data_IF_376052494999
#
_entry.id   IF_376052494999
#
_cell.length_a   1.000
_cell.length_b   1.000
_cell.length_c   1.000
_cell.angle_alpha   90.00
_cell.angle_beta   90.00
_cell.angle_gamma   90.00
#
_symmetry.space_group_name_H-M   'P 1'
#
loop_
_entity.id
_entity.type
_entity.pdbx_description
1 polymer ?
#
# COMPACT_ATOMS: atom_id res chain seq x y z
N UNK A 1 -10.21 18.89 14.46
CA UNK A 1 -9.77 18.13 13.86
C UNK A 1 -10.52 16.56 12.99
N UNK A 2 -10.42 16.48 11.54
CA UNK A 2 -11.12 15.29 11.32
C UNK A 2 -10.00 13.89 10.65
N UNK A 3 -10.90 13.25 10.00
CA UNK A 3 -9.60 12.22 8.97
C UNK A 3 -9.33 12.75 7.94
N UNK A 4 -7.77 12.30 7.45
CA UNK A 4 -6.73 12.54 6.39
C UNK A 4 -6.98 13.76 6.89
N UNK A 5 -7.30 15.10 7.69
CA UNK A 5 -6.51 16.19 7.61
C UNK A 5 -4.87 16.11 8.04
N UNK A 6 -4.52 15.77 8.98
CA UNK A 6 -3.17 15.74 9.06
C UNK A 6 -2.59 14.08 9.56
N UNK A 7 -1.78 14.20 8.40
CA UNK A 7 -0.56 12.82 8.52
C UNK A 7 0.52 12.87 8.78
N UNK A 8 0.92 12.19 9.72
CA UNK A 8 2.27 12.13 10.17
C UNK A 8 3.52 11.28 9.79
N UNK A 9 4.33 11.81 9.00
CA UNK A 9 5.73 10.66 8.71
C UNK A 9 6.55 10.69 9.92
N UNK A 10 7.38 8.99 10.12
CA UNK A 10 8.59 9.40 11.44
C UNK A 10 9.17 7.67 10.60
N UNK A 11 10.40 8.00 11.52
CA UNK A 11 11.03 6.76 11.29
C UNK A 11 11.56 6.33 12.43
N UNK A 12 11.91 4.83 12.77
CA UNK A 12 12.45 4.24 13.73
C UNK A 12 13.61 2.98 13.80
N UNK A 13 14.23 2.74 14.32
CA UNK A 13 15.32 1.65 13.83
C UNK A 13 14.76 0.75 14.93
N UNK A 14 14.09 -0.24 14.99
CA UNK A 14 13.53 -1.62 15.44
C UNK A 14 14.44 -2.34 16.26
N UNK A 15 14.12 -2.57 17.55
CA UNK A 15 14.39 -2.97 18.92
C UNK A 15 14.55 -4.46 18.19
N UNK A 16 14.89 -5.14 17.32
CA UNK A 16 14.37 -6.61 16.22
C UNK A 16 15.26 -7.06 15.73
N UNK A 17 16.44 -8.09 15.93
CA UNK A 17 16.99 -8.78 14.94
C UNK A 17 16.60 -9.75 13.49
N UNK A 18 16.50 -9.47 12.65
CA UNK A 18 15.69 -10.10 11.68
C UNK A 18 16.98 -10.25 10.63
N UNK A 19 17.11 -11.43 10.03
CA UNK A 19 17.45 -11.97 8.70
C UNK A 19 17.31 -11.24 7.54
N UNK A 20 18.78 -10.75 6.87
CA UNK A 20 18.25 -10.54 5.26
C UNK A 20 18.18 -11.78 4.34
N UNK A 21 17.98 -11.39 3.14
CA UNK A 21 17.66 -12.63 2.04
C UNK A 21 19.16 -13.21 1.74
N UNK A 22 20.26 -12.90 2.00
CA UNK A 22 21.62 -13.50 2.08
C UNK A 22 21.53 -14.48 4.01
N UNK A 23 21.05 -14.24 4.62
CA UNK A 23 21.21 -14.50 5.98
C UNK A 23 21.83 -13.81 6.93
N UNK A 24 21.95 -12.96 6.73
CA UNK A 24 22.59 -11.52 7.26
C UNK A 24 21.65 -11.03 8.61
N UNK A 25 22.14 -11.05 9.91
CA UNK A 25 21.67 -10.63 10.77
C UNK A 25 21.81 -8.70 10.89
N UNK A 26 19.98 -8.21 10.88
CA UNK A 26 20.56 -6.98 10.35
C UNK A 26 19.04 -6.32 11.38
N UNK A 27 19.00 -4.80 12.09
CA UNK A 27 18.17 -4.44 12.80
C UNK A 27 17.19 -3.58 11.46
N UNK A 28 16.13 -3.72 10.84
CA UNK A 28 15.15 -2.72 10.15
C UNK A 28 14.39 -1.99 10.39
N UNK A 29 14.87 -0.71 10.07
CA UNK A 29 14.24 0.27 10.05
C UNK A 29 12.72 0.36 9.19
N UNK A 30 11.97 0.94 10.46
CA UNK A 30 10.39 0.94 10.02
C UNK A 30 10.20 2.62 9.99
N UNK A 31 9.45 2.67 8.41
CA UNK A 31 8.69 3.93 8.60
C UNK A 31 6.89 3.86 8.35
N UNK A 32 6.63 4.73 9.18
CA UNK A 32 4.75 4.94 9.23
C UNK A 32 4.64 5.82 8.81
N UNK A 33 3.26 6.21 8.60
CA UNK A 33 2.35 6.88 7.98
C UNK A 33 1.11 7.04 9.04
N UNK A 34 1.15 7.81 9.69
CA UNK A 34 -0.38 8.33 10.75
C UNK A 34 -1.11 8.47 10.28
N UNK A 35 -2.53 8.65 10.34
CA UNK A 35 -3.16 9.96 10.60
C UNK A 35 -3.75 10.28 11.98
N UNK A 36 -2.94 11.39 11.92
CA UNK A 36 -3.25 12.12 13.22
C UNK A 36 -4.27 12.22 14.23
N UNK A 37 -5.53 12.78 13.55
CA UNK A 37 -7.12 12.44 13.90
C UNK A 37 -7.42 10.83 14.36
N UNK A 38 -7.45 9.96 14.22
CA UNK A 38 -7.56 9.06 14.06
C UNK A 38 -6.79 7.87 15.35
N UNK A 39 -5.75 8.19 15.09
CA UNK A 39 -3.90 7.84 14.98
C UNK A 39 -4.00 6.28 14.18
N UNK A 40 -5.37 6.35 13.22
CA UNK A 40 -4.90 4.68 12.20
C UNK A 40 -3.43 5.02 11.86
N UNK A 41 -3.52 3.51 11.58
CA UNK A 41 -2.07 3.60 10.57
C UNK A 41 -2.01 3.20 9.12
N UNK A 42 -2.32 4.61 8.05
CA UNK A 42 -2.39 4.26 6.60
C UNK A 42 -1.83 3.82 6.11
N UNK A 43 -0.38 3.87 6.29
CA UNK A 43 1.18 2.66 5.55
C UNK A 43 2.26 3.17 6.20
N UNK A 44 2.87 2.13 5.70
CA UNK A 44 4.55 1.32 6.51
C UNK A 44 5.30 1.31 5.54
N UNK A 45 6.94 1.71 5.94
CA UNK A 45 7.89 0.77 4.97
C UNK A 45 8.78 0.33 5.97
N UNK A 46 9.32 -1.06 5.07
CA UNK A 46 10.46 -1.60 6.18
C UNK A 46 11.47 -1.89 5.63
N UNK A 47 12.29 -1.26 5.70
CA UNK A 47 13.50 -1.73 5.22
C UNK A 47 15.05 -1.49 6.15
N UNK A 48 16.72 -2.37 5.67
CA UNK A 48 17.72 -2.24 6.39
C UNK A 48 18.54 -1.13 6.31
N UNK A 49 17.99 -0.05 4.87
CA UNK A 49 18.21 1.03 4.82
C UNK A 49 18.16 2.00 5.53
N UNK A 50 19.05 2.80 6.46
CA UNK A 50 18.85 4.11 6.85
C UNK A 50 17.61 5.21 6.67
N UNK A 51 16.87 5.45 7.00
CA UNK A 51 15.97 7.11 6.73
C UNK A 51 16.53 7.76 5.88
N UNK A 52 15.54 8.30 4.81
CA UNK A 52 15.45 8.28 3.39
C UNK A 52 14.28 9.35 2.93
N UNK A 53 13.82 9.86 2.07
CA UNK A 53 12.88 10.47 1.52
C UNK A 53 11.79 9.95 0.78
N UNK A 54 12.97 8.70 0.38
CA UNK A 54 12.45 7.46 -0.37
C UNK A 54 11.59 6.80 0.08
N UNK A 55 11.96 6.17 1.75
CA UNK A 55 11.19 5.29 2.09
C UNK A 55 9.80 6.02 2.26
N UNK A 56 10.42 7.13 3.04
CA UNK A 56 8.46 8.03 3.32
C UNK A 56 7.85 7.89 2.17
N UNK A 57 8.96 8.12 0.72
CA UNK A 57 7.43 8.10 -0.31
C UNK A 57 7.56 6.51 -0.27
N UNK A 58 7.75 5.91 -0.18
CA UNK A 58 6.80 4.30 -0.34
C UNK A 58 5.96 4.22 0.54
N UNK A 59 6.26 4.28 1.77
CA UNK A 59 5.01 4.67 2.92
C UNK A 59 3.31 5.32 2.49
N UNK A 60 3.76 6.42 1.80
CA UNK A 60 3.45 7.56 1.88
C UNK A 60 2.31 6.79 0.47
N UNK A 61 2.75 6.47 -0.68
CA UNK A 61 2.80 5.86 -1.56
C UNK A 61 1.18 4.65 -1.13
N UNK A 62 2.06 3.78 -0.53
CA UNK A 62 0.47 2.68 0.19
C UNK A 62 -0.32 3.64 1.20
N UNK A 63 0.10 4.63 1.75
CA UNK A 63 -0.86 5.44 2.28
C UNK A 63 -1.92 6.22 1.56
N UNK A 64 -1.64 6.70 0.59
CA UNK A 64 -2.64 7.21 -0.17
C UNK A 64 -3.14 6.28 -1.14
N UNK A 65 -3.20 5.24 -1.60
CA UNK A 65 -3.90 4.61 -2.37
C UNK A 65 -4.50 3.40 -1.56
N UNK A 66 -5.59 2.70 -1.75
CA UNK A 66 -6.47 1.63 -2.15
C UNK A 66 -5.82 0.19 -2.05
N UNK A 67 -5.77 -0.08 -0.65
CA UNK A 67 -5.10 -1.64 -0.21
C UNK A 67 -6.04 -2.80 -1.07
N UNK A 68 -5.58 -3.87 -0.77
CA UNK A 68 -6.56 -5.20 -1.00
C UNK A 68 -6.83 -5.39 -0.22
N UNK A 69 -6.50 -5.27 1.45
CA UNK A 69 -6.74 -5.86 2.85
C UNK A 69 -8.07 -5.11 3.06
N UNK A 70 -8.86 -5.63 3.13
CA UNK A 70 -10.53 -5.17 3.82
C UNK A 70 -10.81 -4.44 4.56
N UNK A 71 -9.83 -5.19 5.91
CA UNK A 71 -9.30 -4.77 7.15
C UNK A 71 -8.33 -3.36 7.30
N UNK A 72 -7.64 -3.06 5.59
CA UNK A 72 -7.16 -1.57 5.77
C UNK A 72 -7.58 -0.99 5.03
N UNK A 73 -8.85 0.21 5.73
CA UNK A 73 -9.56 0.36 4.71
C UNK A 73 -9.48 2.29 4.82
N UNK A 74 -8.31 2.81 5.43
CA UNK A 74 -7.66 3.87 5.91
C UNK A 74 -6.86 4.35 4.25
N UNK A 75 -7.35 5.48 3.83
CA UNK A 75 -6.73 6.00 2.30
C UNK A 75 -6.95 6.99 1.95
N UNK A 76 -6.09 7.51 0.87
CA UNK A 76 -6.93 9.19 0.37
C UNK A 76 -5.63 10.22 0.69
N UNK A 77 -5.97 11.22 0.42
CA UNK A 77 -5.17 12.49 -0.06
C UNK A 77 -5.21 13.33 1.12
N UNK A 78 -4.17 13.06 2.24
CA UNK A 78 -4.15 14.25 2.88
C UNK A 78 -4.32 15.92 3.05
N UNK A 79 -4.54 16.67 4.13
CA UNK A 79 -4.53 18.31 3.43
C UNK A 79 -3.03 18.49 3.90
N UNK A 80 -2.22 17.89 5.06
CA UNK A 80 -1.44 18.29 5.54
C UNK A 80 -0.44 16.87 5.63
N UNK A 81 0.76 16.81 5.07
CA UNK A 81 1.62 15.89 5.44
C UNK A 81 2.81 16.35 6.23
N UNK A 82 2.85 15.64 7.53
CA UNK A 82 4.31 16.56 8.57
C UNK A 82 5.38 14.91 8.36
N UNK A 83 6.41 15.85 8.19
CA UNK A 83 7.28 15.00 8.17
C UNK A 83 9.03 15.76 8.96
N UNK A 84 9.88 14.85 9.02
CA UNK A 84 11.24 15.22 9.03
C UNK A 84 11.64 15.95 8.29
N UNK A 85 12.39 17.05 8.15
CA UNK A 85 13.96 16.91 7.45
C UNK A 85 14.91 16.01 6.75
N UNK A 86 14.64 15.23 6.08
CA UNK A 86 15.22 14.46 5.34
C UNK A 86 16.10 14.84 4.34
N UNK A 87 17.36 14.50 3.76
CA UNK A 87 18.59 14.86 2.67
C UNK A 87 17.68 15.26 1.72
N UNK A 88 18.74 16.83 1.27
CA UNK A 88 18.11 17.25 0.36
C UNK A 88 17.95 16.75 -0.95
N UNK A 89 18.21 15.71 -1.88
CA UNK A 89 17.86 15.61 -3.01
C UNK A 89 16.44 14.47 -3.03
N UNK A 90 15.95 13.89 -2.36
CA UNK A 90 14.68 13.15 -2.58
C UNK A 90 13.53 14.17 -1.51
N UNK A 91 13.98 15.32 -1.15
CA UNK A 91 13.04 16.28 -0.28
C UNK A 91 12.06 16.46 -1.03
N UNK A 92 13.44 17.11 -2.44
CA UNK A 92 12.13 17.89 -3.64
C UNK A 92 11.07 17.25 -4.38
N UNK A 93 11.54 15.40 -4.74
CA UNK A 93 10.61 14.54 -5.18
C UNK A 93 9.71 14.71 -4.03
N UNK A 94 9.36 14.88 -2.52
CA UNK A 94 8.48 14.22 -2.25
C UNK A 94 7.36 15.50 -2.10
N UNK A 95 8.44 16.60 -2.27
CA UNK A 95 7.93 18.13 -2.55
C UNK A 95 7.12 18.24 -3.52
N UNK A 96 7.57 17.89 -4.55
CA UNK A 96 6.84 17.83 -6.29
C UNK A 96 5.36 16.87 -5.99
N UNK A 97 5.68 15.85 -5.78
CA UNK A 97 4.43 14.99 -5.29
C UNK A 97 2.96 15.62 -4.41
N UNK A 98 3.19 16.34 -3.21
CA UNK A 98 2.76 16.67 -2.65
C UNK A 98 2.32 18.19 -3.35
N UNK A 99 2.55 18.71 -4.23
CA UNK A 99 2.37 19.73 -4.67
C UNK A 99 1.28 19.59 -5.42
N UNK A 100 1.82 18.24 -6.60
CA UNK A 100 0.89 17.91 -7.60
C UNK A 100 -0.54 17.27 -6.85
N UNK A 101 -0.87 16.90 -5.71
CA UNK A 101 -1.58 16.70 -4.98
C UNK A 101 -2.31 17.56 -3.90
N UNK A 102 -2.15 18.69 -3.97
CA UNK A 102 -2.48 20.15 -3.36
C UNK A 102 -2.37 19.31 -1.76
N UNK A 103 -1.03 18.78 -1.52
CA UNK A 103 -0.97 18.66 -0.12
C UNK A 103 -0.07 19.77 0.73
N UNK A 104 -0.17 19.96 1.52
CA UNK A 104 0.36 20.92 2.53
C UNK A 104 1.79 20.01 3.41
N UNK A 105 2.98 20.51 2.44
CA UNK A 105 3.77 19.59 3.33
C UNK A 105 4.56 20.72 4.45
N UNK A 106 5.04 19.76 5.89
CA UNK A 106 5.11 20.74 6.77
C UNK A 106 6.23 19.62 7.05
N UNK A 107 7.57 20.36 6.85
CA UNK A 107 8.75 19.82 8.33
C UNK A 107 9.00 20.02 9.25
N UNK A 108 9.08 19.45 9.99
CA UNK A 108 10.04 19.92 11.82
C UNK A 108 11.01 20.41 11.83
N UNK A 109 10.66 21.41 12.87
CA UNK A 109 12.05 22.23 12.69
C UNK A 109 12.96 21.65 13.69
N UNK A 110 14.59 21.38 12.84
CA UNK A 110 15.49 20.62 13.42
C UNK A 110 15.29 21.40 14.98
N UNK A 111 15.71 20.22 16.16
CA UNK A 111 15.67 20.14 17.47
C UNK A 111 14.18 20.98 18.29
N UNK A 112 12.99 21.15 17.62
CA UNK A 112 12.10 21.47 18.04
C UNK A 112 10.36 20.22 17.87
N UNK A 113 10.74 19.09 19.01
CA UNK A 113 10.02 18.10 18.07
C UNK A 113 8.56 18.34 18.94
N UNK A 114 7.83 19.41 18.40
CA UNK A 114 6.26 19.85 18.70
C UNK A 114 5.30 18.82 17.56
N UNK A 115 4.40 17.97 18.49
CA UNK A 115 3.42 17.22 17.23
C UNK A 115 3.94 15.71 17.20
N UNK A 116 4.95 15.41 17.80
CA UNK A 116 5.17 14.14 17.14
C UNK A 116 5.03 13.05 18.04
N UNK A 117 4.35 13.36 19.56
CA UNK A 117 4.78 12.45 20.59
C UNK A 117 3.51 11.34 20.26
N UNK A 118 2.81 11.25 19.11
CA UNK A 118 1.72 10.28 18.79
C UNK A 118 2.37 9.04 18.42
N UNK A 119 3.25 9.28 17.18
CA UNK A 119 4.00 8.86 15.89
C UNK A 119 5.02 7.79 17.43
N UNK A 120 5.70 8.80 18.08
CA UNK A 120 6.68 8.24 18.94
C UNK A 120 6.07 7.14 20.11
N UNK A 121 5.03 7.37 20.58
CA UNK A 121 3.37 6.31 21.18
C UNK A 121 3.30 4.80 20.69
N UNK A 122 3.56 5.40 19.48
CA UNK A 122 3.21 4.41 18.33
C UNK A 122 4.13 3.38 18.30
N UNK A 123 5.36 4.00 18.34
CA UNK A 123 6.63 2.55 18.21
C UNK A 123 7.13 2.38 19.66
N UNK A 124 6.60 3.30 20.71
CA UNK A 124 6.71 2.48 21.87
C UNK A 124 5.61 1.10 22.33
N UNK A 125 4.34 1.61 21.61
CA UNK A 125 3.42 0.56 21.50
C UNK A 125 3.76 -0.85 20.69
N UNK A 126 4.74 -0.47 19.54
CA UNK A 126 5.42 -1.50 18.74
C UNK A 126 6.15 -2.40 19.55
N UNK A 127 7.02 -1.78 20.19
CA UNK A 127 7.91 -2.54 21.02
C UNK A 127 7.97 -3.65 21.88
N UNK A 128 6.70 -2.80 22.80
CA UNK A 128 5.90 -3.23 24.12
C UNK A 128 4.84 -4.24 23.88
N UNK A 129 4.52 -4.12 22.38
CA UNK A 129 2.75 -5.50 21.97
C UNK A 129 3.47 -6.25 21.18
N UNK A 130 4.37 -5.67 20.05
CA UNK A 130 4.86 -6.96 18.92
C UNK A 130 6.40 -7.36 19.72
N UNK A 131 7.22 -6.79 19.52
CA UNK A 131 8.64 -7.08 19.58
C UNK A 131 9.27 -7.85 20.43
N UNK A 132 8.60 -7.08 21.90
CA UNK A 132 8.65 -8.12 22.94
C UNK A 132 8.39 -9.76 22.90
N UNK A 133 7.67 -10.07 22.48
CA UNK A 133 6.85 -11.40 22.02
C UNK A 133 7.60 -12.01 20.76
N UNK A 134 8.55 -11.20 19.99
CA UNK A 134 9.04 -11.85 18.88
C UNK A 134 10.98 -12.51 18.98
N UNK A 135 11.04 -13.66 18.65
CA UNK A 135 12.38 -13.96 18.42
C UNK A 135 13.35 -12.98 17.72
N UNK A 136 14.29 -12.58 18.08
CA UNK A 136 15.16 -11.88 17.82
C UNK A 136 15.42 -10.62 18.45
N UNK A 137 14.11 -10.50 19.24
CA UNK A 137 13.66 -9.16 20.09
C UNK A 137 15.38 -8.65 20.80
N UNK A 138 15.58 -7.39 20.82
CA UNK A 138 17.42 -7.30 21.35
C UNK A 138 16.47 -6.34 22.99
N UNK A 139 17.05 -7.29 24.01
CA UNK A 139 16.53 -7.22 25.53
C UNK A 139 18.37 -7.29 25.96
N UNK A 140 18.22 -6.18 26.99
CA UNK A 140 19.40 -5.68 27.62
C UNK A 140 20.04 -7.16 28.31
N UNK A 141 21.46 -7.26 27.66
CA UNK A 141 22.38 -8.62 27.88
C UNK A 141 21.87 -9.75 27.71
N UNK A 142 21.00 -9.90 26.55
CA UNK A 142 20.73 -11.22 25.90
C UNK A 142 21.32 -11.15 24.79
N UNK A 143 22.41 -12.08 24.65
CA UNK A 143 22.58 -12.17 22.57
C UNK A 143 21.56 -12.95 22.14
N UNK A 144 21.09 -12.56 21.24
CA UNK A 144 20.43 -13.51 20.27
C UNK A 144 21.11 -14.07 19.56
N UNK A 145 20.97 -15.28 19.10
CA UNK A 145 21.23 -16.08 18.14
C UNK A 145 20.86 -15.89 16.43
N UNK A 146 21.60 -16.12 15.54
CA UNK A 146 21.15 -16.32 14.42
C UNK A 146 20.44 -17.19 13.66
N UNK A 147 20.03 -17.93 14.38
CA UNK A 147 19.11 -19.05 13.82
C UNK A 147 17.79 -18.39 14.80
N UNK A 148 17.51 -17.96 15.54
CA UNK A 148 16.50 -17.62 16.44
C UNK A 148 15.62 -16.58 15.49
N UNK A 149 16.71 -15.72 14.84
CA UNK A 149 15.77 -14.19 14.00
C UNK A 149 14.88 -15.01 13.18
N UNK A 150 13.73 -14.53 12.55
CA UNK A 150 13.03 -13.98 11.55
C UNK A 150 13.58 -13.63 10.65
N UNK A 151 13.30 -14.30 9.45
CA UNK A 151 13.28 -13.60 8.08
C UNK A 151 12.28 -12.30 7.76
N UNK A 152 13.02 -10.93 7.16
CA UNK A 152 12.11 -9.69 7.28
C UNK A 152 10.94 -9.93 6.51
N UNK A 153 10.61 -10.87 5.73
CA UNK A 153 9.49 -11.42 5.04
C UNK A 153 8.26 -12.14 6.32
N UNK A 154 8.85 -12.57 7.26
CA UNK A 154 8.28 -13.40 8.07
C UNK A 154 7.75 -12.14 8.89
N UNK A 155 8.80 -11.15 9.59
CA UNK A 155 8.73 -10.58 10.44
C UNK A 155 7.64 -9.37 9.92
N UNK A 156 7.65 -9.04 8.78
CA UNK A 156 6.68 -7.92 7.64
C UNK A 156 5.33 -9.01 7.68
N UNK A 157 4.66 -9.59 7.95
CA UNK A 157 3.63 -10.34 7.49
C UNK A 157 3.28 -10.76 9.43
N UNK A 158 3.99 -10.60 10.07
CA UNK A 158 3.51 -10.43 11.69
C UNK A 158 3.10 -8.96 11.91
N UNK A 159 4.45 -7.87 11.51
CA UNK A 159 4.06 -6.54 11.31
C UNK A 159 3.05 -6.25 11.23
N UNK A 160 2.30 -6.72 9.55
CA UNK A 160 1.15 -6.74 8.74
C UNK A 160 -0.05 -7.02 9.80
N UNK A 161 -0.11 -7.66 10.46
CA UNK A 161 -1.13 -8.71 11.22
C UNK A 161 -1.25 -7.61 12.80
N UNK A 162 -0.31 -7.62 13.18
CA UNK A 162 -0.38 -6.61 14.31
C UNK A 162 -1.14 -5.02 14.40
N UNK A 163 -0.38 -4.32 12.91
CA UNK A 163 -0.89 -3.58 12.52
C UNK A 163 -2.68 -3.77 11.97
N UNK A 164 -3.10 -4.39 11.16
CA UNK A 164 -4.11 -4.40 11.36
C UNK A 164 -5.42 -5.24 11.65
N UNK A 165 -4.68 -6.56 12.40
CA UNK A 165 -6.06 -6.99 13.30
C UNK A 165 -5.71 -7.08 14.48
N UNK A 166 -4.29 -6.00 15.21
CA UNK A 166 -4.90 -5.68 16.70
C UNK A 166 -4.61 -4.28 16.36
N UNK A 167 -3.41 -3.57 16.25
CA UNK A 167 -3.32 -1.66 16.82
C UNK A 167 -5.05 -1.10 16.11
N UNK A 168 -4.97 -1.10 14.78
CA UNK A 168 -5.87 -0.26 13.98
C UNK A 168 -7.39 -0.31 14.52
N UNK A 169 -7.43 -1.87 15.15
CA UNK A 169 -8.96 -2.68 15.43
C UNK A 169 -9.22 -2.34 16.90
N UNK A 170 -8.18 -2.35 17.50
CA UNK A 170 -8.38 -2.31 19.15
C UNK A 170 -8.63 -0.62 19.56
N UNK A 171 -9.51 -0.58 20.72
CA UNK A 171 -10.03 0.74 21.45
C UNK A 171 -8.73 1.19 21.39
N UNK A 172 -8.65 2.60 21.03
CA UNK A 172 -6.60 3.49 21.95
C UNK A 172 -6.59 4.31 23.07
N UNK A 173 -6.49 3.88 23.71
CA UNK A 173 -6.48 4.60 25.40
C UNK A 173 -6.63 6.31 25.42
N UNK A 174 -6.32 6.78 24.65
CA UNK A 174 -6.43 8.04 24.66
C UNK A 174 -7.97 8.36 23.86
N UNK A 175 -8.43 7.49 22.84
CA UNK A 175 -9.52 8.58 22.05
C UNK A 175 -10.57 7.73 22.35
N UNK A 176 -10.27 5.82 23.32
CA UNK A 176 -11.43 5.26 23.93
C UNK A 176 -12.37 4.71 22.61
N UNK A 177 -11.63 4.99 20.99
CA UNK A 177 -12.24 4.05 19.86
C UNK A 177 -10.96 3.59 19.52
N UNK A 178 -11.61 2.47 18.55
CA UNK A 178 -10.41 1.94 17.68
C UNK A 178 -9.79 3.11 16.65
N UNK A 179 -8.45 3.38 16.12
CA UNK A 179 -8.03 4.25 14.84
C UNK A 179 -9.23 4.01 13.98
N UNK A 180 -9.51 2.64 13.23
CA UNK A 180 -9.89 2.27 11.86
C UNK A 180 -11.53 3.25 12.11
N UNK A 181 -12.34 2.44 13.34
CA UNK A 181 -13.61 3.21 13.20
C UNK A 181 -14.03 5.05 13.66
N UNK A 182 -12.53 4.95 14.27
CA UNK A 182 -12.25 6.78 14.09
C UNK A 182 -11.93 7.08 12.69
N UNK A 183 -11.42 6.90 12.65
CA UNK A 183 -11.01 7.12 11.17
C UNK A 183 -12.23 6.71 9.97
N UNK A 184 -13.18 5.88 9.94
CA UNK A 184 -14.42 6.10 9.50
C UNK A 184 -15.83 6.97 9.71
N UNK A 185 -15.24 7.26 11.09
CA UNK A 185 -16.42 8.18 11.35
C UNK A 185 -16.59 9.19 10.78
N UNK A 186 -17.97 9.83 10.88
CA UNK A 186 -18.57 11.10 10.32
C UNK A 186 -19.09 11.15 8.67
N UNK A 187 -19.02 9.73 8.30
CA UNK A 187 -19.24 9.71 6.28
C UNK A 187 -18.44 10.10 6.08
N UNK A 188 -16.98 10.41 6.45
CA UNK A 188 -15.94 10.78 5.55
C UNK A 188 -15.57 9.99 4.73
N UNK A 189 -15.69 10.49 3.06
CA UNK A 189 -15.47 9.82 1.92
C UNK A 189 -13.86 10.27 1.59
N UNK A 190 -12.77 9.38 1.46
CA UNK A 190 -11.61 9.95 1.13
C UNK A 190 -11.30 10.71 0.23
N UNK A 191 -10.63 11.64 -0.45
CA UNK A 191 -10.36 12.14 -1.61
C UNK A 191 -9.29 10.95 -2.30
N UNK A 192 -9.48 10.21 -3.26
CA UNK A 192 -8.36 9.82 -3.45
C UNK A 192 -7.87 9.95 -5.34
N UNK A 193 -6.29 9.73 -5.79
CA UNK A 193 -6.32 10.38 -6.66
C UNK A 193 -6.62 9.96 -7.87
N UNK A 194 -7.23 11.07 -8.98
CA UNK A 194 -7.53 10.44 -10.56
C UNK A 194 -7.34 9.31 -10.80
N UNK A 195 -6.00 9.11 -10.77
CA UNK A 195 -5.47 7.80 -11.18
C UNK A 195 -4.59 7.73 -10.75
N UNK A 196 -3.68 6.23 -10.27
CA UNK A 196 -2.75 5.78 -10.26
C UNK A 196 -1.39 6.26 -10.42
N UNK A 197 -1.20 6.72 -11.72
CA UNK A 197 0.09 6.92 -12.17
C UNK A 197 0.29 8.41 -11.47
N UNK A 198 -0.43 9.19 -11.06
CA UNK A 198 -0.06 10.29 -10.10
C UNK A 198 1.03 10.32 -9.12
N UNK A 199 0.15 8.61 -8.31
CA UNK A 199 1.57 8.21 -7.74
C UNK A 199 2.57 7.61 -7.70
N UNK A 200 3.12 7.56 -9.62
CA UNK A 200 4.46 6.78 -9.13
C UNK A 200 5.61 7.98 -9.34
N UNK A 201 5.30 8.84 -9.49
CA UNK A 201 6.00 10.14 -8.92
C UNK A 201 7.02 9.34 -7.73
N UNK A 202 5.89 9.17 -6.88
CA UNK A 202 6.71 8.50 -5.20
C UNK A 202 7.46 7.16 -5.41
N UNK A 203 7.42 6.42 -6.91
CA UNK A 203 9.03 5.35 -7.26
C UNK A 203 9.84 6.51 -7.48
N UNK A 204 10.67 5.18 -7.17
CA UNK A 204 12.10 5.17 -7.15
C UNK A 204 12.73 5.08 -8.72
N UNK A 205 13.10 6.69 -9.30
CA UNK A 205 13.53 7.00 -10.11
C UNK A 205 15.08 6.74 -10.86
N UNK A 206 14.95 5.98 -11.89
CA UNK A 206 16.57 5.59 -12.45
C UNK A 206 16.88 6.37 -13.10
N UNK A 207 17.81 7.43 -12.66
CA UNK A 207 18.69 8.33 -13.16
C UNK A 207 19.29 8.55 -14.32
N UNK A 208 20.14 6.87 -14.64
CA UNK A 208 20.32 6.57 -16.34
C UNK A 208 19.67 6.43 -16.73
N UNK A 209 19.27 7.26 -18.24
CA UNK A 209 17.88 6.54 -18.79
C UNK A 209 18.94 4.90 -19.59
N UNK A 210 17.44 4.36 -19.74
CA UNK A 210 17.77 3.07 -20.36
C UNK A 210 17.39 3.10 -22.07
N UNK A 211 17.95 2.08 -22.84
CA UNK A 211 17.70 1.99 -23.71
C UNK A 211 16.20 0.90 -23.92
N UNK A 212 15.61 1.05 -24.99
CA UNK A 212 14.72 0.14 -25.62
C UNK A 212 15.53 -0.89 -26.45
N UNK A 213 15.71 -2.14 -26.26
CA UNK A 213 15.86 -2.78 -27.23
C UNK A 213 14.81 -3.50 -27.52
N UNK A 214 14.76 -4.84 -28.79
CA UNK A 214 13.67 -5.84 -29.66
C UNK A 214 12.70 -6.40 -28.34
N UNK A 215 14.33 -6.94 -27.78
CA UNK A 215 13.71 -7.67 -26.73
C UNK A 215 13.07 -7.06 -25.24
N UNK A 216 12.89 -5.48 -25.22
CA UNK A 216 12.47 -5.16 -24.40
C UNK A 216 13.21 -4.30 -23.43
N UNK A 217 13.46 -4.10 -22.23
CA UNK A 217 14.62 -2.94 -21.24
C UNK A 217 15.06 -4.17 -20.16
N UNK A 218 16.62 -4.15 -20.24
CA UNK A 218 17.14 -4.30 -19.16
C UNK A 218 17.36 -3.84 -18.36
N UNK A 219 16.71 -4.31 -16.78
CA UNK A 219 17.16 -3.46 -15.26
C UNK A 219 17.12 -4.55 -14.51
N UNK A 220 18.33 -4.38 -13.72
CA UNK A 220 18.81 -5.02 -12.66
C UNK A 220 18.70 -6.42 -12.38
N UNK A 221 18.93 -7.44 -13.64
CA UNK A 221 19.51 -8.28 -14.38
C UNK A 221 18.24 -8.79 -14.99
N UNK A 222 16.82 -7.91 -14.52
CA UNK A 222 15.61 -8.42 -15.51
C UNK A 222 15.67 -7.98 -16.83
N UNK A 223 14.97 -8.82 -17.49
CA UNK A 223 14.22 -8.20 -19.12
C UNK A 223 13.20 -7.62 -19.01
N UNK A 224 12.51 -6.76 -19.11
CA UNK A 224 11.07 -6.41 -19.27
C UNK A 224 10.29 -5.85 -20.59
N UNK A 225 9.13 -6.84 -20.37
CA UNK A 225 8.70 -6.22 -22.03
C UNK A 225 7.16 -5.65 -21.69
N UNK A 226 6.54 -5.37 -23.04
CA UNK A 226 4.88 -4.43 -23.29
C UNK A 226 5.36 -4.25 -24.97
N UNK A 227 4.44 -4.72 -25.02
CA UNK A 227 3.91 -4.37 -26.56
C UNK A 227 3.82 -3.24 -27.30
N UNK A 228 3.30 -1.90 -26.21
CA UNK A 228 3.72 -0.76 -26.63
C UNK A 228 5.16 -0.36 -26.96
N UNK A 229 6.29 -0.89 -26.21
CA UNK A 229 7.75 -0.47 -26.54
C UNK A 229 7.87 -0.86 -27.49
N UNK A 230 7.38 -1.78 -28.77
CA UNK A 230 7.98 -1.97 -30.21
C UNK A 230 7.87 -0.93 -31.10
N UNK A 231 7.09 0.30 -30.79
CA UNK A 231 7.67 1.58 -31.19
C UNK A 231 8.16 2.89 -30.44
N UNK A 232 9.02 2.11 -29.70
CA UNK A 232 9.84 2.89 -29.41
C UNK A 232 11.42 2.24 -29.21
N UNK A 233 11.80 1.00 -30.09
CA UNK A 233 12.79 0.64 -29.66
C UNK A 233 14.17 1.14 -30.42
N UNK A 234 15.02 1.56 -29.53
CA UNK A 234 15.71 2.40 -29.76
C UNK A 234 16.18 3.79 -29.26
N UNK A 235 15.19 4.06 -28.93
CA UNK A 235 14.66 5.09 -27.84
C UNK A 235 15.31 4.99 -26.66
N UNK A 236 15.33 5.86 -25.74
CA UNK A 236 15.99 6.20 -23.99
C UNK A 236 14.78 6.23 -23.57
N UNK A 237 14.37 5.69 -22.56
CA UNK A 237 13.58 6.34 -21.65
C UNK A 237 13.93 6.13 -19.93
N UNK A 238 13.28 6.75 -19.25
CA UNK A 238 13.33 6.64 -17.96
C UNK A 238 12.60 5.72 -17.12
N UNK A 239 12.73 5.04 -16.19
CA UNK A 239 12.29 4.15 -15.47
C UNK A 239 11.83 4.45 -14.29
N UNK A 240 10.90 4.03 -13.83
CA UNK A 240 10.49 4.37 -12.45
C UNK A 240 10.30 2.91 -12.10
N UNK A 241 10.16 2.33 -10.64
CA UNK A 241 9.77 1.04 -10.14
C UNK A 241 9.92 1.47 -8.50
N UNK A 242 9.03 0.15 -7.89
CA UNK A 242 8.60 0.05 -6.11
C UNK A 242 9.81 -1.08 -6.08
N UNK A 243 10.88 -0.92 -5.31
CA UNK A 243 12.03 -1.40 -4.78
C UNK A 243 11.44 -2.76 -4.62
N UNK A 244 10.17 -3.14 -3.66
CA UNK A 244 9.96 -4.21 -3.27
C UNK A 244 8.85 -5.12 -4.16
N UNK A 245 8.53 -4.49 -5.49
CA UNK A 245 7.81 -5.08 -6.52
C UNK A 245 9.12 -4.76 -7.89
N UNK A 246 10.03 -5.72 -8.10
CA UNK A 246 10.43 -5.81 -9.59
C UNK A 246 10.09 -6.71 -10.90
N UNK A 247 8.39 -7.12 -10.28
CA UNK A 247 7.69 -7.80 -10.92
C UNK A 247 7.34 -7.04 -12.48
N UNK A 248 6.84 -5.68 -12.15
CA UNK A 248 6.58 -4.54 -12.67
C UNK A 248 8.12 -3.06 -12.58
N UNK A 249 7.87 -2.64 -14.02
CA UNK A 249 8.28 -1.34 -13.69
C UNK A 249 7.04 -0.14 -14.56
N UNK A 250 7.47 1.22 -14.14
CA UNK A 250 6.89 2.21 -15.01
C UNK A 250 7.93 2.72 -16.10
N UNK A 251 7.40 2.79 -17.08
CA UNK A 251 8.40 3.63 -18.21
C UNK A 251 7.89 4.80 -18.61
N UNK A 252 8.55 5.91 -18.81
CA UNK A 252 8.56 7.27 -19.24
C UNK A 252 9.18 7.24 -20.31
N UNK A 253 8.51 7.87 -21.64
CA UNK A 253 9.76 8.53 -22.56
C UNK A 253 9.16 10.07 -23.27
N UNK A 254 9.95 10.82 -22.61
CA UNK A 254 10.08 12.33 -22.76
C UNK A 254 9.45 12.63 -21.58
N UNK A 255 9.52 12.21 -20.57
CA UNK A 255 8.88 12.41 -19.03
C UNK A 255 7.56 12.15 -19.28
N UNK A 256 6.80 11.45 -20.07
CA UNK A 256 5.58 11.37 -20.23
C UNK A 256 5.03 9.62 -19.52
N UNK A 257 4.28 9.10 -19.22
CA UNK A 257 4.40 7.91 -19.29
C UNK A 257 3.82 7.18 -20.59
N UNK A 258 4.95 6.28 -20.51
CA UNK A 258 4.57 5.37 -21.72
C UNK A 258 3.61 3.97 -21.61
N UNK A 259 4.31 3.16 -20.61
CA UNK A 259 3.51 1.73 -20.21
C UNK A 259 4.58 1.60 -19.00
N UNK A 260 3.57 0.63 -18.78
CA UNK A 260 3.64 -0.50 -17.63
C UNK A 260 4.48 -1.35 -18.80
N UNK A 261 5.76 -2.25 -17.59
CA UNK A 261 6.65 -3.27 -18.51
C UNK A 261 6.61 -4.08 -17.55
N UNK A 262 6.76 -5.52 -17.59
CA UNK A 262 6.14 -6.82 -16.95
C UNK A 262 7.38 -7.26 -16.96
N UNK A 263 8.61 -8.10 -16.16
CA UNK A 263 9.32 -8.60 -15.98
C UNK A 263 9.05 -10.44 -16.70
N UNK A 264 9.73 -10.48 -17.58
CA UNK A 264 9.59 -11.99 -18.12
C UNK A 264 10.79 -12.72 -17.75
N UNK A 265 11.47 -12.54 -16.80
CA UNK A 265 12.12 -13.83 -15.59
C UNK A 265 11.99 -13.78 -14.57
N UNK A 266 10.91 -13.14 -14.16
CA UNK A 266 10.07 -13.33 -12.91
C UNK A 266 8.52 -14.06 -12.79
N UNK A 267 8.00 -14.34 -14.22
CA UNK A 267 7.05 -14.58 -14.83
C UNK A 267 7.62 -16.19 -14.90
N UNK A 268 8.86 -16.11 -15.11
CA UNK A 268 9.91 -17.99 -15.11
C UNK A 268 9.14 -18.92 -14.24
N UNK A 269 9.06 -18.60 -12.91
CA UNK A 269 9.00 -19.07 -11.39
C UNK A 269 7.19 -19.61 -10.54
N UNK A 270 6.47 -18.89 -11.45
CA UNK A 270 4.80 -19.23 -10.89
C UNK A 270 3.91 -18.19 -12.22
N UNK A 271 3.65 -19.67 -12.37
CA UNK A 271 2.33 -18.84 -13.99
C UNK A 271 2.40 -18.41 -15.26
N UNK A 272 2.14 -19.94 -15.84
CA UNK A 272 2.45 -19.17 -17.03
C UNK A 272 1.66 -17.99 -18.06
N UNK A 273 1.92 -17.48 -18.97
CA UNK A 273 1.82 -16.01 -19.63
C UNK A 273 0.24 -17.06 -20.00
N UNK A 274 0.41 -18.02 -20.55
CA UNK A 274 -0.84 -18.21 -21.16
C UNK A 274 -2.43 -18.39 -20.53
N UNK A 275 -1.97 -18.76 -18.90
CA UNK A 275 -3.11 -18.89 -17.97
C UNK A 275 -3.35 -17.31 -17.54
N UNK A 276 -2.50 -16.35 -17.50
CA UNK A 276 -2.64 -15.08 -17.33
C UNK A 276 -3.64 -14.39 -18.59
N UNK A 277 -3.00 -14.69 -19.83
CA UNK A 277 -4.16 -14.09 -20.77
C UNK A 277 -5.13 -14.77 -20.96
N UNK A 278 -4.90 -16.42 -20.58
CA UNK A 278 -6.75 -16.73 -20.60
C UNK A 278 -7.68 -16.32 -19.19
N UNK A 279 -6.76 -15.99 -18.16
CA UNK A 279 -7.64 -15.46 -16.92
C UNK A 279 -8.43 -13.89 -17.58
N UNK A 280 -7.25 -13.18 -17.72
CA UNK A 280 -7.46 -11.45 -18.69
C UNK A 280 -8.34 -11.69 -19.48
N UNK A 281 -8.60 -12.60 -20.37
CA UNK A 281 -9.39 -12.26 -21.63
C UNK A 281 -10.79 -13.61 -20.96
N UNK A 282 -11.35 -14.27 -20.56
CA UNK A 282 -11.87 -14.84 -19.59
C UNK A 282 -12.84 -13.59 -18.87
N UNK A 283 -12.23 -13.08 -17.70
CA UNK A 283 -12.34 -11.41 -17.43
C UNK A 283 -12.93 -10.71 -17.90
N UNK A 284 -12.92 -10.29 -19.04
CA UNK A 284 -13.35 -9.14 -20.01
C UNK A 284 -14.51 -10.00 -20.94
N UNK A 285 -14.70 -11.09 -21.38
CA UNK A 285 -15.60 -11.76 -21.83
C UNK A 285 -16.65 -11.86 -20.76
N UNK A 286 -16.76 -12.13 -19.35
CA UNK A 286 -17.11 -11.88 -18.07
C UNK A 286 -17.92 -10.50 -18.02
N UNK A 287 -17.03 -9.19 -18.25
CA UNK A 287 -17.64 -7.96 -18.16
C UNK A 287 -18.24 -7.32 -19.24
N UNK A 288 -17.79 -7.98 -20.26
CA UNK A 288 -19.09 -7.88 -21.28
C UNK A 288 -19.85 -8.30 -21.38
N UNK A 289 -20.19 -9.41 -21.07
CA UNK A 289 -21.01 -9.92 -20.66
C UNK A 289 -22.31 -9.62 -19.98
N UNK A 290 -22.00 -8.72 -18.91
CA UNK A 290 -22.60 -8.42 -17.71
C UNK A 290 -23.09 -7.21 -17.96
N UNK A 291 -22.41 -6.43 -18.82
CA UNK A 291 -22.65 -4.88 -19.44
C UNK A 291 -23.43 -5.17 -20.71
N UNK A 292 -23.21 -5.84 -21.58
CA UNK A 292 -24.63 -6.54 -22.48
C UNK A 292 -25.41 -7.16 -21.93
N UNK A 293 -25.98 -8.03 -20.98
CA UNK A 293 -27.17 -7.82 -20.13
C UNK A 293 -27.63 -6.74 -19.26
N UNK A 294 -26.63 -5.72 -18.68
CA UNK A 294 -27.48 -4.95 -17.99
C UNK A 294 -27.46 -4.17 -19.13
N UNK A 295 -27.11 -3.55 -20.40
CA UNK A 295 -27.81 -2.56 -21.52
C UNK A 295 -29.18 -3.33 -21.66
N UNK A 296 -29.30 -4.56 -22.54
CA UNK A 296 -30.26 -5.34 -22.72
C UNK A 296 -31.96 -4.83 -21.47
N UNK A 297 -31.53 -5.11 -20.23
CA UNK A 297 -32.28 -4.88 -19.36
C UNK A 297 -32.70 -3.84 -19.26
N UNK A 298 -31.58 -2.47 -19.76
CA UNK A 298 -32.13 -1.13 -19.57
C UNK A 298 -33.43 -0.71 -21.08
N UNK A 299 -32.76 -1.76 -22.44
CA UNK A 299 -33.26 -1.15 -23.45
C UNK A 299 -34.60 -1.82 -23.21
N UNK A 300 -34.93 -3.24 -22.63
CA UNK A 300 -36.42 -3.71 -22.17
C UNK A 300 -36.69 -2.96 -21.74
N UNK A 301 -36.79 -1.97 -19.99
CA UNK A 301 -37.30 -1.09 -19.94
C UNK A 301 -37.46 0.26 -20.32
N UNK A 302 -36.81 1.17 -21.01
CA UNK A 302 -37.15 2.03 -22.19
C UNK A 302 -38.19 1.39 -23.24
N UNK A 303 -38.63 0.63 -23.74
CA UNK A 303 -39.60 0.10 -24.89
C UNK A 303 -40.83 -0.04 -24.05
N UNK A 304 -40.69 -0.47 -22.66
CA UNK A 304 -42.39 -0.91 -22.53
C UNK A 304 -42.11 0.21 -20.76
N UNK A 305 -42.39 1.65 -20.93
CA UNK A 305 -42.58 2.42 -19.83
C UNK A 305 -43.88 2.22 -18.56
N UNK A 306 -44.82 1.50 -19.33
CA UNK A 306 -46.14 1.40 -18.17
C UNK A 306 -46.10 -0.20 -17.58
N UNK A 307 -44.75 -0.75 -17.21
CA UNK A 307 -45.26 -2.06 -15.93
C UNK A 307 -44.10 -1.70 -15.46
N UNK A 308 -43.62 -1.01 -14.21
CA UNK A 308 -43.31 -0.84 -13.05
C UNK A 308 -44.10 -1.06 -11.81
N UNK A 309 -44.09 -2.18 -11.31
CA UNK A 309 -45.23 -2.22 -9.79
C UNK A 309 -43.60 -3.19 -9.01
N UNK A 310 -43.85 -2.36 -7.63
CA UNK A 310 -42.15 -2.49 -6.89
C UNK A 310 -41.37 -3.32 -6.92
N UNK A 311 -42.08 -4.72 -6.59
CA UNK A 311 -41.94 -5.99 -6.68
C UNK A 311 -40.88 -6.70 -7.82
N UNK A 312 -41.18 -6.29 -8.96
CA UNK A 312 -40.01 -7.16 -10.12
C UNK A 312 -38.74 -6.17 -10.28
N UNK A 313 -38.99 -4.91 -9.31
CA UNK A 313 -37.68 -4.24 -9.00
C UNK A 313 -35.79 -4.63 -8.24
N UNK A 314 -36.83 -5.84 -7.14
CA UNK A 314 -36.16 -6.86 -6.60
C UNK A 314 -35.19 -8.02 -7.34
N UNK A 315 -36.21 -8.37 -7.92
CA UNK A 315 -35.80 -9.73 -9.06
C UNK A 315 -34.38 -9.39 -9.77
N UNK A 316 -34.14 -8.44 -10.31
CA UNK A 316 -33.10 -7.82 -11.50
C UNK A 316 -32.00 -7.41 -10.64
N UNK A 317 -31.59 -7.20 -9.25
CA UNK A 317 -30.57 -6.71 -8.73
C UNK A 317 -30.54 -7.66 -7.33
N UNK A 318 -30.35 -9.25 -7.77
CA UNK A 318 -30.09 -10.19 -6.52
C UNK A 318 -28.89 -9.62 -5.43
N UNK A 319 -29.60 -9.68 -4.61
CA UNK A 319 -28.27 -9.17 -3.35
C UNK A 319 -27.74 -10.21 -3.14
N UNK A 320 -26.13 -10.22 -3.42
CA UNK A 320 -25.17 -10.99 -3.39
C UNK A 320 -25.12 -11.77 -2.14
N UNK A 321 -25.55 -12.65 -1.54
CA UNK A 321 -25.09 -13.33 -0.30
C UNK A 321 -23.76 -13.58 0.28
N UNK A 322 -22.82 -13.30 1.04
CA UNK A 322 -21.92 -13.25 1.44
C UNK A 322 -21.83 -14.28 2.96
N UNK A 323 -21.54 -15.52 2.30
CA UNK A 323 -21.65 -16.56 3.36
C UNK A 323 -20.73 -16.37 4.66
N UNK A 324 -21.49 -16.37 5.68
CA UNK A 324 -20.44 -15.87 7.03
C UNK A 324 -20.72 -17.71 7.16
N UNK A 325 -19.24 -18.09 7.77
CA UNK A 325 -18.69 -19.50 8.47
C UNK A 325 -19.67 -19.15 10.08
N UNK A 326 -20.97 -20.43 9.76
CA UNK A 326 -21.43 -20.28 11.36
C UNK A 326 -20.14 -21.78 12.20
N UNK A 327 -19.67 -20.70 13.16
CA UNK A 327 -19.08 -21.00 14.65
C UNK A 327 -20.26 -22.12 15.76
N UNK A 328 -20.26 -23.33 15.48
CA UNK A 328 -21.08 -23.93 16.71
C UNK A 328 -20.21 -23.37 17.72
N UNK A 329 -20.72 -22.75 18.74
CA UNK A 329 -20.23 -22.55 20.36
C UNK A 329 -21.51 -23.70 21.17
N UNK A 330 -20.59 -24.69 22.16
CA UNK A 330 -21.52 -25.38 22.92
C UNK A 330 -21.12 -24.27 24.31
N UNK A 331 -22.47 -24.56 24.88
CA UNK A 331 -22.63 -23.65 26.33
C UNK A 331 -22.29 -24.39 27.25
N UNK A 332 -21.05 -24.62 28.08
CA UNK A 332 -21.38 -24.82 29.90
C UNK A 332 -22.33 -24.41 30.15
N UNK A 333 -23.14 -25.23 31.21
CA UNK A 333 -24.20 -24.46 31.83
C UNK A 333 -23.42 -24.35 33.64
N UNK A 334 -23.42 -23.63 34.18
CA UNK A 334 -23.05 -23.87 35.58
C UNK A 334 -24.08 -24.21 35.95
N UNK A 335 -23.46 -25.30 37.20
CA UNK A 335 -24.56 -25.38 38.33
C UNK A 335 -23.42 -25.28 39.32
#
# INVERSE_FOLDING_TARGET
MRPNQIWQADHTLLDILVLDGKGSVKRPWLTIIMDDYSRAIAGYYLSFNAPSSLQTSLAFRQAIWIKNESQWGICGIPEIMYTDHGSDFTSYHIEEVCASLKIQLIFSTIGKPRGRGKVERFFATINQRLLQDLPGYIQKNVSVKQHECLSLETFELKLKSFILDDYNNKPHGTTQVSPILRWQNNHFLPNLPEHKELLDLLLLTVAKPRRIHRDGIKFQGFRYFSTTLAGYVGEDVIIRYDPRDLAEIRVFYKNNFLCCAISQDLEAKTVSLKEIVQARTARRKELRNNIRERTSIIDALLKNPEKISENETMELFPEQQIKTPQANIRRYRDE
#
